data_IF_928214423271
#
_entry.id   IF_928214423271
#
_cell.length_a   1.000
_cell.length_b   1.000
_cell.length_c   1.000
_cell.angle_alpha   90.00
_cell.angle_beta   90.00
_cell.angle_gamma   90.00
#
_symmetry.space_group_name_H-M   'P 1'
#
loop_
_entity.id
_entity.type
_entity.pdbx_description
1 polymer ?
#
# COMPACT_ATOMS: atom_id res chain seq x y z
N UNK A 1 -52.83 75.39 -33.12
CA UNK A 1 -52.30 74.37 -33.26
C UNK A 1 -51.90 73.48 -31.82
N UNK A 2 -52.55 72.92 -31.16
CA UNK A 2 -52.38 72.01 -30.20
C UNK A 2 -50.80 71.39 -30.01
N UNK A 3 -50.27 71.99 -29.52
CA UNK A 3 -48.99 70.66 -29.12
C UNK A 3 -49.17 69.58 -28.32
N UNK A 4 -49.39 68.61 -28.54
CA UNK A 4 -49.31 67.41 -27.29
C UNK A 4 -48.11 66.85 -26.94
N UNK A 5 -48.27 66.51 -25.45
CA UNK A 5 -46.93 66.29 -24.43
C UNK A 5 -46.94 65.11 -25.08
N UNK A 6 -45.59 64.12 -25.01
CA UNK A 6 -44.51 63.31 -25.31
C UNK A 6 -44.63 63.06 -23.88
N UNK A 7 -45.72 61.32 -23.75
CA UNK A 7 -45.47 61.06 -22.77
C UNK A 7 -43.90 60.24 -22.57
N UNK A 8 -43.41 60.65 -21.70
CA UNK A 8 -42.04 59.91 -21.32
C UNK A 8 -42.45 58.25 -20.61
N UNK A 9 -41.91 57.16 -21.61
CA UNK A 9 -42.22 55.52 -21.22
C UNK A 9 -40.92 55.76 -20.21
N UNK A 10 -41.12 55.81 -18.40
CA UNK A 10 -40.17 55.18 -17.86
C UNK A 10 -40.26 53.64 -17.97
N UNK A 11 -38.83 53.38 -18.68
CA UNK A 11 -38.25 52.13 -18.74
C UNK A 11 -37.97 51.73 -17.07
N UNK A 12 -38.72 50.95 -16.96
CA UNK A 12 -38.76 50.27 -15.57
C UNK A 12 -37.30 49.49 -15.70
N UNK A 13 -36.17 49.85 -14.93
CA UNK A 13 -34.80 48.99 -15.33
C UNK A 13 -34.29 47.55 -14.84
N UNK A 14 -35.47 47.51 -13.55
CA UNK A 14 -35.18 46.21 -12.47
C UNK A 14 -36.35 45.68 -12.77
N UNK A 15 -36.41 43.99 -12.69
CA UNK A 15 -37.47 43.08 -12.16
C UNK A 15 -37.47 43.10 -10.77
N UNK A 16 -38.66 43.36 -10.33
CA UNK A 16 -39.23 43.34 -9.23
C UNK A 16 -39.54 41.98 -8.86
N UNK A 17 -38.65 41.43 -8.11
CA UNK A 17 -38.76 39.90 -7.76
C UNK A 17 -39.23 40.39 -6.18
N UNK A 18 -40.09 39.10 -5.39
CA UNK A 18 -40.35 38.96 -4.36
C UNK A 18 -39.22 39.40 -3.25
N UNK A 19 -39.55 39.62 -2.20
CA UNK A 19 -38.53 40.07 -0.66
C UNK A 19 -37.70 38.71 -0.43
N UNK A 20 -38.22 37.57 -0.58
CA UNK A 20 -38.24 35.93 -0.26
C UNK A 20 -36.50 35.96 -1.75
N UNK A 21 -36.76 35.98 -2.55
CA UNK A 21 -35.97 35.85 -3.29
C UNK A 21 -34.75 37.15 -3.24
N UNK A 22 -34.66 37.84 -2.68
CA UNK A 22 -33.56 38.74 -2.65
C UNK A 22 -32.61 38.25 -1.37
N UNK A 23 -33.26 37.94 -0.46
CA UNK A 23 -33.33 37.05 0.46
C UNK A 23 -32.15 35.86 0.55
N UNK A 24 -32.96 34.98 -0.25
CA UNK A 24 -32.04 33.90 -0.80
C UNK A 24 -30.85 34.23 -1.38
N UNK A 25 -30.84 35.36 -2.46
CA UNK A 25 -29.78 35.27 -2.81
C UNK A 25 -28.99 36.06 -2.19
N UNK A 26 -28.90 37.06 -1.42
CA UNK A 26 -28.30 37.68 -0.36
C UNK A 26 -27.52 36.42 0.54
N UNK A 27 -27.76 35.43 1.41
CA UNK A 27 -27.37 34.28 1.90
C UNK A 27 -26.80 33.26 1.13
N UNK A 28 -27.38 33.25 -0.22
CA UNK A 28 -26.48 31.87 -0.68
C UNK A 28 -25.18 33.25 -1.16
N UNK A 29 -25.02 34.18 -1.87
CA UNK A 29 -23.71 35.28 -1.41
C UNK A 29 -22.73 35.15 -0.58
N UNK A 30 -23.81 35.54 0.56
CA UNK A 30 -22.84 35.31 1.52
C UNK A 30 -21.99 33.99 2.31
N UNK A 31 -22.92 33.21 2.01
CA UNK A 31 -21.96 31.41 2.02
C UNK A 31 -21.24 31.13 1.14
N UNK A 32 -21.46 31.75 -0.13
CA UNK A 32 -20.48 31.30 -0.88
C UNK A 32 -18.97 32.23 -0.64
N UNK A 33 -19.12 33.49 -0.18
CA UNK A 33 -18.35 34.33 -0.09
C UNK A 33 -17.48 34.01 1.53
N UNK A 34 -17.91 32.96 2.48
CA UNK A 34 -17.47 33.12 3.99
C UNK A 34 -17.01 31.31 3.02
N UNK A 35 -17.55 30.90 2.32
CA UNK A 35 -16.86 29.52 1.71
C UNK A 35 -15.47 29.95 0.96
N UNK A 36 -15.25 30.70 0.08
CA UNK A 36 -13.40 31.34 -0.31
C UNK A 36 -12.64 31.67 0.62
N UNK A 37 -13.16 32.35 1.21
CA UNK A 37 -12.49 33.35 2.29
C UNK A 37 -11.23 32.62 3.01
N UNK A 38 -11.26 31.14 3.21
CA UNK A 38 -10.35 30.57 3.75
C UNK A 38 -8.73 30.17 2.97
N UNK A 39 -9.63 30.33 1.33
CA UNK A 39 -8.77 30.12 0.11
C UNK A 39 -7.83 31.30 0.29
N UNK A 40 -8.26 32.45 0.72
CA UNK A 40 -7.46 33.67 0.26
C UNK A 40 -6.07 33.43 1.30
N UNK A 41 -6.70 32.67 2.55
CA UNK A 41 -5.70 33.44 3.50
C UNK A 41 -4.10 32.02 3.53
N UNK A 42 -4.54 30.91 2.69
CA UNK A 42 -3.13 30.37 2.22
C UNK A 42 -3.46 28.90 3.19
N UNK A 43 -2.62 28.37 2.95
CA UNK A 43 -2.14 27.14 4.22
C UNK A 43 -0.47 27.10 4.24
N UNK A 44 0.51 26.75 5.23
CA UNK A 44 1.55 26.68 5.83
C UNK A 44 1.91 25.31 5.74
N UNK A 45 2.78 25.11 5.21
CA UNK A 45 3.60 23.86 5.61
C UNK A 45 3.87 23.28 7.15
N UNK A 46 3.31 21.68 7.39
CA UNK A 46 3.56 21.99 9.08
C UNK A 46 3.37 19.82 8.93
N UNK A 47 3.70 19.83 10.21
CA UNK A 47 4.25 18.46 10.84
C UNK A 47 2.99 17.92 12.34
N UNK A 48 2.67 17.27 11.65
CA UNK A 48 1.42 16.86 12.56
C UNK A 48 2.12 15.09 13.65
N UNK A 49 2.61 15.40 14.60
CA UNK A 49 3.00 14.49 15.79
C UNK A 49 1.76 13.67 16.09
N UNK A 50 2.05 12.33 16.19
CA UNK A 50 0.76 11.48 16.38
C UNK A 50 1.85 10.37 17.72
N UNK A 51 1.26 10.63 19.15
CA UNK A 51 2.08 9.48 20.13
C UNK A 51 1.39 8.67 20.64
N UNK A 52 2.27 7.64 20.34
CA UNK A 52 1.28 6.08 20.32
C UNK A 52 0.89 5.80 21.69
N UNK A 53 1.76 6.49 22.70
CA UNK A 53 1.24 6.23 23.97
C UNK A 53 0.91 7.26 24.55
N UNK A 54 -0.06 7.26 25.39
CA UNK A 54 -0.55 8.53 26.39
C UNK A 54 -0.02 8.71 27.87
N UNK A 55 1.08 7.64 28.18
CA UNK A 55 1.83 7.30 29.18
C UNK A 55 3.15 7.47 28.72
N UNK A 56 3.99 7.48 28.29
CA UNK A 56 5.25 7.72 27.45
C UNK A 56 5.86 8.82 27.61
N UNK A 57 6.78 9.46 28.43
CA UNK A 57 7.39 11.34 28.42
C UNK A 57 6.67 11.77 27.18
N UNK A 58 5.50 12.94 27.11
CA UNK A 58 5.58 13.13 26.20
C UNK A 58 6.27 14.59 25.91
N UNK A 59 6.94 14.63 25.54
CA UNK A 59 8.32 15.79 24.46
C UNK A 59 7.07 16.81 24.74
N UNK A 60 7.27 17.67 26.24
CA UNK A 60 6.85 18.90 26.11
C UNK A 60 6.96 19.63 25.05
N UNK A 61 5.35 20.53 24.60
CA UNK A 61 5.79 21.79 23.71
C UNK A 61 7.33 22.62 23.49
N UNK A 62 7.07 22.70 24.84
CA UNK A 62 9.16 23.34 25.36
C UNK A 62 9.84 22.75 25.01
N UNK A 63 10.32 21.42 25.44
CA UNK A 63 11.61 20.94 25.01
C UNK A 63 11.47 20.47 23.37
N UNK A 64 10.15 20.54 22.54
CA UNK A 64 10.41 20.62 21.12
C UNK A 64 10.70 21.59 20.70
N UNK A 65 9.85 23.13 21.37
CA UNK A 65 10.22 24.43 20.56
C UNK A 65 11.95 24.40 20.70
N UNK A 66 12.57 24.37 22.09
CA UNK A 66 14.18 24.31 22.11
C UNK A 66 14.55 23.33 21.49
N UNK A 67 14.19 22.26 20.88
CA UNK A 67 14.91 21.15 19.92
C UNK A 67 14.85 21.69 18.91
N UNK A 68 13.95 22.63 18.44
CA UNK A 68 14.06 22.83 16.87
C UNK A 68 14.91 24.39 17.17
N UNK A 69 14.75 25.46 18.17
CA UNK A 69 15.77 26.33 18.20
C UNK A 69 17.12 26.12 18.07
N UNK A 70 17.45 24.86 19.03
CA UNK A 70 19.02 24.53 19.35
C UNK A 70 19.37 24.15 17.38
N UNK A 71 18.67 23.46 16.76
CA UNK A 71 19.03 23.09 15.42
C UNK A 71 19.18 24.07 14.15
N UNK A 72 18.47 25.29 14.79
CA UNK A 72 18.40 26.78 13.57
C UNK A 72 17.61 26.45 12.88
N UNK A 73 15.86 25.93 13.79
CA UNK A 73 14.75 25.47 12.35
C UNK A 73 13.89 26.20 12.93
N UNK A 74 13.11 27.18 12.56
CA UNK A 74 12.75 28.37 13.27
C UNK A 74 11.04 27.46 12.65
N UNK A 75 10.18 27.21 13.69
CA UNK A 75 8.85 26.56 13.82
C UNK A 75 8.06 27.83 14.15
N UNK A 76 6.72 28.37 13.74
CA UNK A 76 5.99 29.81 14.01
C UNK A 76 5.23 29.56 14.90
N UNK A 77 4.40 28.40 14.76
CA UNK A 77 3.64 27.76 15.75
C UNK A 77 3.40 26.50 16.16
N UNK A 78 3.41 25.72 17.45
CA UNK A 78 2.90 24.45 17.75
C UNK A 78 1.83 24.94 18.48
N UNK A 79 0.82 23.80 17.83
CA UNK A 79 -0.61 23.76 18.46
C UNK A 79 -0.82 22.17 18.54
N UNK A 80 -1.34 22.19 19.60
CA UNK A 80 -1.79 20.93 20.50
C UNK A 80 -3.31 20.90 20.46
N UNK A 81 -3.60 19.99 19.92
CA UNK A 81 -5.03 19.59 19.60
C UNK A 81 -5.33 17.99 19.53
N UNK A 82 -6.46 17.25 20.11
CA UNK A 82 -6.81 15.92 20.17
C UNK A 82 -6.19 14.91 20.06
N UNK A 83 -5.32 15.11 21.48
CA UNK A 83 -3.66 14.33 21.44
C UNK A 83 -2.91 14.33 20.37
N UNK A 84 -2.85 15.40 19.17
CA UNK A 84 -1.66 15.69 18.45
C UNK A 84 -1.26 16.88 18.35
N UNK A 85 0.26 16.82 18.39
CA UNK A 85 1.11 18.24 18.32
C UNK A 85 1.37 18.07 16.77
N UNK A 86 0.70 19.71 16.04
CA UNK A 86 1.06 20.26 14.77
C UNK A 86 2.20 21.12 14.94
N UNK A 87 3.60 20.98 14.13
CA UNK A 87 3.98 22.23 14.34
C UNK A 87 4.39 22.43 12.71
N UNK A 88 3.73 24.29 12.92
CA UNK A 88 3.79 24.89 12.04
C UNK A 88 4.98 25.58 11.20
N UNK A 89 5.43 25.83 9.87
CA UNK A 89 6.39 26.51 9.51
C UNK A 89 5.92 27.07 8.71
N UNK A 90 7.30 28.51 8.41
CA UNK A 90 7.30 29.42 7.32
C UNK A 90 7.20 28.72 5.81
N UNK A 91 8.28 28.18 5.76
CA UNK A 91 8.86 27.29 4.32
C UNK A 91 8.70 25.68 4.49
N UNK A 92 8.61 24.96 3.30
CA UNK A 92 9.05 23.70 3.30
C UNK A 92 10.46 22.86 3.60
N UNK A 93 11.60 24.04 3.64
CA UNK A 93 13.17 23.34 3.76
C UNK A 93 13.15 23.06 5.07
N UNK A 94 12.23 24.14 6.03
CA UNK A 94 12.32 24.15 7.70
C UNK A 94 11.35 22.49 7.86
N UNK A 95 10.13 22.63 7.50
CA UNK A 95 9.74 21.29 7.48
C UNK A 95 10.43 19.94 7.05
N UNK A 96 11.01 20.47 5.81
CA UNK A 96 11.76 18.87 5.63
C UNK A 96 12.86 18.70 6.65
N UNK A 97 13.61 19.71 6.93
CA UNK A 97 14.84 19.42 8.45
C UNK A 97 14.12 19.21 9.82
N UNK A 98 13.30 19.98 9.69
CA UNK A 98 12.49 19.47 11.27
C UNK A 98 11.99 17.88 11.20
N UNK A 99 11.69 17.39 10.44
CA UNK A 99 11.31 16.14 9.57
C UNK A 99 12.03 14.98 9.85
N UNK A 100 13.75 15.57 9.46
CA UNK A 100 15.04 14.46 9.91
C UNK A 100 15.15 14.63 10.89
N UNK A 101 15.25 15.82 12.00
CA UNK A 101 15.10 15.70 13.60
C UNK A 101 14.85 15.33 14.34
N UNK A 102 13.59 15.11 13.91
CA UNK A 102 12.45 14.70 15.21
C UNK A 102 12.68 13.17 14.74
N UNK A 103 12.70 12.04 13.47
CA UNK A 103 12.93 11.24 13.68
C UNK A 103 14.19 9.97 13.87
N UNK A 104 15.24 11.63 14.31
CA UNK A 104 16.27 10.76 14.95
C UNK A 104 16.13 10.97 16.38
N UNK A 105 15.25 12.26 16.46
CA UNK A 105 15.29 12.08 18.68
C UNK A 105 13.96 11.99 18.53
N UNK A 106 12.70 11.23 18.27
CA UNK A 106 11.81 10.77 18.83
C UNK A 106 11.57 9.20 18.85
N UNK A 107 11.13 8.59 19.70
CA UNK A 107 10.55 7.55 19.44
C UNK A 107 9.89 6.55 18.86
N UNK A 108 10.65 5.24 17.93
CA UNK A 108 10.00 5.04 16.85
C UNK A 108 8.49 4.44 16.62
N UNK A 109 8.06 4.60 18.05
CA UNK A 109 6.63 4.31 18.03
C UNK A 109 5.77 5.72 17.62
N UNK A 110 6.39 6.95 17.60
CA UNK A 110 5.57 8.09 17.14
C UNK A 110 5.64 8.22 15.70
N UNK A 111 4.16 8.73 15.38
CA UNK A 111 4.18 8.91 13.82
C UNK A 111 4.15 10.60 13.38
N UNK A 112 4.96 10.82 12.40
CA UNK A 112 5.60 11.95 11.95
C UNK A 112 4.93 12.26 10.40
N UNK A 113 3.91 12.89 10.36
CA UNK A 113 3.34 13.31 9.65
C UNK A 113 3.40 14.50 8.52
N UNK A 114 3.77 14.43 7.22
CA UNK A 114 3.53 15.89 6.75
C UNK A 114 1.87 16.51 6.34
N UNK A 115 1.88 17.72 6.48
CA UNK A 115 0.50 18.49 6.67
C UNK A 115 0.74 19.85 6.46
N UNK A 116 -0.65 20.34 5.78
CA UNK A 116 -0.44 21.83 5.79
C UNK A 116 -1.48 22.12 6.75
N UNK A 117 -1.74 23.71 7.09
CA UNK A 117 -2.61 23.95 8.32
C UNK A 117 -3.16 25.32 7.25
N UNK A 118 -4.13 25.49 7.69
CA UNK A 118 -4.90 26.50 7.13
C UNK A 118 -4.51 27.89 8.14
N UNK A 119 -4.33 28.67 7.55
CA UNK A 119 -3.46 30.24 8.18
C UNK A 119 -5.47 31.54 8.28
N UNK A 120 -5.91 30.32 8.07
CA UNK A 120 -7.49 31.34 7.94
C UNK A 120 -7.99 30.79 9.65
N UNK A 121 -8.73 32.77 9.87
CA UNK A 121 -8.97 32.25 11.70
C UNK A 121 -9.95 31.08 12.11
N UNK A 122 -9.32 30.64 13.19
CA UNK A 122 -9.96 29.21 13.66
C UNK A 122 -11.66 29.35 14.31
N UNK A 123 -12.05 30.58 13.90
CA UNK A 123 -13.78 30.34 13.73
C UNK A 123 -14.44 30.34 12.72
N UNK A 124 -13.10 30.57 11.36
CA UNK A 124 -13.66 30.34 10.23
C UNK A 124 -13.76 28.66 9.85
N UNK A 125 -12.48 28.19 10.42
CA UNK A 125 -12.49 26.47 10.48
C UNK A 125 -13.02 25.83 11.18
N UNK A 126 -13.57 26.25 12.73
CA UNK A 126 -15.13 25.84 13.27
C UNK A 126 -16.24 25.92 12.72
N UNK A 127 -16.63 26.57 11.99
CA UNK A 127 -17.83 26.20 11.28
C UNK A 127 -17.58 25.62 9.90
N UNK A 128 -16.57 25.02 9.70
CA UNK A 128 -16.52 23.61 9.06
C UNK A 128 -16.34 24.27 7.63
N UNK A 129 -15.44 25.32 7.50
CA UNK A 129 -14.83 26.26 6.17
C UNK A 129 -13.56 26.10 6.14
N UNK A 130 -12.94 25.21 4.99
CA UNK A 130 -11.56 24.62 4.98
C UNK A 130 -10.85 24.96 3.33
N UNK A 131 -9.93 25.79 3.54
CA UNK A 131 -9.37 26.02 1.99
C UNK A 131 -9.89 25.27 0.81
N UNK A 132 -9.96 25.12 -0.40
CA UNK A 132 -9.81 24.66 -0.97
C UNK A 132 -7.91 23.94 -1.52
N UNK A 133 -8.61 22.22 -1.09
CA UNK A 133 -7.13 21.69 -1.41
C UNK A 133 -6.62 22.10 -3.04
N UNK A 134 -5.43 22.29 -3.26
CA UNK A 134 -4.40 22.48 -3.99
C UNK A 134 -4.26 21.46 -4.72
N UNK A 135 -4.44 21.32 -6.07
CA UNK A 135 -4.09 20.22 -6.58
C UNK A 135 -3.28 20.03 -7.08
N UNK A 136 -2.09 19.10 -7.71
CA UNK A 136 -0.99 19.26 -8.31
C UNK A 136 -0.11 20.40 -8.86
N UNK A 137 -1.34 20.70 -9.81
CA UNK A 137 -1.19 21.53 -11.00
C UNK A 137 -0.74 23.31 -10.28
N UNK A 138 -1.30 23.23 -9.21
CA UNK A 138 -0.98 24.88 -8.27
C UNK A 138 0.39 24.58 -7.21
N UNK A 139 0.66 23.00 -6.29
CA UNK A 139 1.31 23.18 -5.62
C UNK A 139 2.74 22.75 -6.04
N UNK A 140 2.74 21.93 -7.50
CA UNK A 140 3.94 21.40 -8.04
C UNK A 140 3.87 19.92 -7.17
N UNK A 141 4.72 19.71 -7.41
CA UNK A 141 5.18 17.87 -7.00
C UNK A 141 5.11 16.74 -8.04
N UNK A 142 4.92 15.66 -7.64
CA UNK A 142 5.33 14.30 -8.77
C UNK A 142 3.79 13.53 -8.56
N UNK A 143 3.91 13.12 -10.07
CA UNK A 143 2.93 12.42 -10.69
C UNK A 143 3.59 11.06 -11.06
N UNK A 144 2.57 9.72 -10.81
CA UNK A 144 3.14 8.68 -11.38
C UNK A 144 2.24 7.97 -11.93
N UNK A 145 2.36 6.99 -12.88
CA UNK A 145 1.46 6.26 -13.64
C UNK A 145 2.06 4.54 -13.25
N UNK A 146 1.78 4.18 -12.65
CA UNK A 146 2.00 2.98 -12.57
C UNK A 146 0.94 1.54 -13.55
N UNK A 147 0.87 0.95 -14.56
CA UNK A 147 0.60 -0.20 -14.98
C UNK A 147 0.98 -1.88 -14.01
N UNK A 148 -0.11 -2.15 -13.87
CA UNK A 148 -0.30 -3.27 -13.03
C UNK A 148 -0.49 -4.71 -14.44
N UNK A 149 0.68 -5.50 -14.00
CA UNK A 149 0.46 -6.49 -15.00
C UNK A 149 0.13 -7.23 -14.70
N UNK A 150 -1.73 -7.53 -14.61
CA UNK A 150 -2.41 -8.60 -14.35
C UNK A 150 -2.50 -10.00 -15.33
N UNK A 151 -1.52 -9.78 -16.18
CA UNK A 151 -1.54 -11.00 -17.09
C UNK A 151 -0.47 -11.99 -16.16
N UNK A 152 0.90 -10.92 -15.83
CA UNK A 152 1.40 -12.07 -14.85
C UNK A 152 0.92 -12.79 -13.66
N UNK A 153 0.11 -11.51 -12.93
CA UNK A 153 -0.90 -12.26 -12.12
C UNK A 153 -1.56 -13.07 -11.88
N UNK A 154 -2.38 -13.27 -13.25
CA UNK A 154 -3.21 -14.41 -13.30
C UNK A 154 -2.60 -15.65 -13.84
N UNK A 155 -1.07 -15.80 -14.14
CA UNK A 155 -0.58 -16.80 -14.56
C UNK A 155 -0.03 -17.12 -13.14
N UNK A 156 0.59 -16.39 -12.24
CA UNK A 156 1.23 -17.09 -10.85
C UNK A 156 -0.68 -17.60 -10.21
N UNK A 157 -1.55 -16.96 -10.27
CA UNK A 157 -2.65 -17.80 -9.89
C UNK A 157 -2.96 -18.83 -10.57
N UNK A 158 -2.73 -18.65 -11.47
CA UNK A 158 -2.86 -20.74 -12.80
C UNK A 158 -2.07 -21.32 -12.23
N UNK A 159 -0.64 -20.88 -11.80
CA UNK A 159 0.52 -22.04 -11.23
C UNK A 159 0.09 -21.94 -9.88
N UNK A 160 -0.41 -21.51 -9.30
CA UNK A 160 -0.53 -21.98 -7.57
C UNK A 160 -1.95 -22.81 -7.94
N UNK A 161 -2.88 -22.84 -9.04
CA UNK A 161 -3.97 -23.68 -9.00
C UNK A 161 -3.40 -25.32 -9.34
N UNK A 162 -2.50 -24.86 -10.61
CA UNK A 162 -1.86 -26.37 -11.05
C UNK A 162 -1.25 -26.84 -9.32
N UNK A 163 -0.23 -26.52 -8.94
CA UNK A 163 0.07 -27.09 -7.20
C UNK A 163 -0.89 -27.17 -6.65
N UNK A 164 -2.31 -26.76 -6.66
CA UNK A 164 -2.92 -27.44 -5.67
C UNK A 164 -4.14 -28.19 -6.09
N UNK A 165 -4.18 -28.33 -7.30
CA UNK A 165 -4.81 -30.01 -8.43
C UNK A 165 -3.92 -30.87 -8.30
N UNK A 166 -2.40 -30.85 -8.27
CA UNK A 166 -1.44 -31.58 -7.44
C UNK A 166 -1.43 -32.29 -6.63
N UNK A 167 -1.75 -31.43 -5.52
CA UNK A 167 -1.35 -31.76 -4.03
C UNK A 167 -2.87 -32.30 -3.97
N UNK A 168 -3.97 -31.85 -4.31
CA UNK A 168 -5.41 -32.87 -3.62
C UNK A 168 -5.37 -34.23 -4.85
N UNK A 169 -4.85 -34.28 -6.03
CA UNK A 169 -4.50 -35.60 -6.57
C UNK A 169 -3.77 -36.83 -5.68
N UNK A 170 -2.34 -35.98 -4.94
CA UNK A 170 -1.45 -37.08 -4.27
C UNK A 170 -2.32 -36.89 -3.25
N UNK A 171 -3.20 -36.37 -2.27
CA UNK A 171 -3.82 -37.03 -1.24
C UNK A 171 -4.25 -37.95 -1.53
N UNK A 172 -5.67 -38.05 -2.63
CA UNK A 172 -6.33 -38.73 -2.80
C UNK A 172 -5.67 -39.96 -3.24
N UNK A 173 -4.51 -40.49 -3.32
CA UNK A 173 -3.60 -41.34 -4.09
C UNK A 173 -3.60 -41.57 -5.72
N UNK A 174 -4.72 -40.40 -6.57
CA UNK A 174 -4.84 -40.97 -7.82
C UNK A 174 -3.45 -40.21 -8.26
N UNK A 175 -3.02 -41.30 -9.07
CA UNK A 175 -1.79 -41.46 -10.31
C UNK A 175 -2.49 -41.44 -11.53
N UNK A 176 -1.26 -40.61 -12.60
CA UNK A 176 -1.48 -41.07 -14.36
C UNK A 176 -2.45 -39.73 -14.29
N UNK A 177 -2.22 -38.60 -13.44
CA UNK A 177 -2.51 -37.45 -14.38
C UNK A 177 -1.56 -36.82 -14.75
N UNK A 178 -1.54 -35.62 -15.63
CA UNK A 178 -0.47 -34.95 -15.98
C UNK A 178 -1.41 -33.43 -16.05
N UNK A 179 -0.37 -32.30 -15.53
CA UNK A 179 -1.34 -31.03 -15.56
C UNK A 179 -0.62 -30.34 -15.72
N UNK A 180 -0.47 -29.82 -16.94
CA UNK A 180 0.47 -28.46 -17.32
C UNK A 180 -0.05 -27.29 -18.12
N UNK A 181 0.71 -26.05 -17.65
CA UNK A 181 0.28 -24.56 -18.02
C UNK A 181 0.08 -24.38 -19.97
N UNK A 182 -0.93 -23.87 -20.08
CA UNK A 182 -0.67 -23.95 -21.58
C UNK A 182 -0.52 -22.11 -21.74
N UNK A 183 -0.49 -21.52 -23.18
CA UNK A 183 -0.30 -20.26 -23.68
C UNK A 183 -2.21 -19.51 -23.44
N UNK A 184 -2.19 -18.02 -22.45
CA UNK A 184 -3.35 -17.85 -22.70
C UNK A 184 -3.73 -18.22 -21.77
N UNK A 185 -3.64 -18.28 -20.58
CA UNK A 185 -3.79 -18.69 -18.91
C UNK A 185 -4.57 -20.12 -19.01
N UNK A 186 -4.10 -21.25 -19.97
CA UNK A 186 -4.74 -21.61 -20.48
C UNK A 186 -4.48 -23.20 -19.11
N UNK A 187 -4.74 -24.13 -18.44
CA UNK A 187 -4.28 -25.22 -17.78
C UNK A 187 -5.12 -26.84 -18.53
N UNK A 188 -3.93 -27.73 -19.14
CA UNK A 188 -3.59 -29.12 -19.88
C UNK A 188 -4.26 -30.06 -18.31
N UNK A 189 -5.24 -30.87 -18.69
CA UNK A 189 -5.11 -31.59 -17.84
C UNK A 189 -5.40 -33.38 -18.68
N UNK A 190 -4.17 -34.22 -18.47
CA UNK A 190 -4.65 -34.98 -19.62
C UNK A 190 -4.50 -36.54 -18.74
N UNK A 191 -5.04 -37.47 -18.69
CA UNK A 191 -4.95 -38.77 -18.35
C UNK A 191 -5.61 -39.98 -19.03
N UNK A 192 -4.95 -41.00 -19.07
CA UNK A 192 -5.31 -42.50 -19.96
C UNK A 192 -6.74 -43.21 -18.60
N UNK A 193 -6.84 -42.40 -17.39
CA UNK A 193 -7.84 -42.64 -16.40
C UNK A 193 -8.94 -42.13 -16.06
N UNK A 194 -10.30 -42.29 -16.66
CA UNK A 194 -11.67 -41.44 -16.80
C UNK A 194 -11.62 -41.21 -15.21
N UNK A 195 -11.62 -42.19 -14.68
CA UNK A 195 -12.13 -42.27 -13.15
C UNK A 195 -10.85 -40.57 -12.60
N UNK A 196 -9.39 -40.92 -12.86
CA UNK A 196 -8.86 -39.81 -12.24
C UNK A 196 -9.03 -38.47 -12.86
N UNK A 197 -9.75 -38.16 -13.99
CA UNK A 197 -10.14 -36.78 -14.99
C UNK A 197 -11.34 -36.70 -14.23
N UNK A 198 -12.33 -37.91 -13.66
CA UNK A 198 -13.61 -37.07 -12.62
C UNK A 198 -13.22 -36.52 -11.86
N UNK A 199 -12.68 -36.93 -10.81
CA UNK A 199 -12.05 -36.83 -9.59
C UNK A 199 -11.46 -35.28 -9.62
N UNK A 200 -10.55 -35.00 -11.04
CA UNK A 200 -9.96 -33.43 -10.93
C UNK A 200 -11.11 -32.56 -11.67
N UNK A 201 -12.51 -32.84 -12.01
CA UNK A 201 -13.36 -32.14 -12.51
C UNK A 201 -14.35 -31.99 -11.69
N UNK A 202 -14.54 -33.02 -10.46
CA UNK A 202 -15.08 -32.87 -9.22
C UNK A 202 -14.57 -31.80 -8.46
N UNK A 203 -13.40 -31.90 -8.22
CA UNK A 203 -12.34 -30.82 -7.47
C UNK A 203 -12.94 -29.41 -7.84
N UNK A 204 -12.52 -29.13 -8.89
CA UNK A 204 -12.74 -27.90 -9.93
C UNK A 204 -14.13 -27.17 -9.89
N UNK A 205 -14.92 -28.05 -10.46
CA UNK A 205 -16.82 -27.35 -10.52
C UNK A 205 -16.33 -26.90 -8.53
N UNK A 206 -16.48 -28.18 -7.71
CA UNK A 206 -16.57 -27.44 -6.06
C UNK A 206 -15.50 -26.00 -5.98
N UNK A 207 -14.31 -26.45 -6.04
CA UNK A 207 -13.53 -25.12 -5.78
C UNK A 207 -13.11 -23.68 -6.51
N UNK A 208 -13.52 -24.43 -7.69
CA UNK A 208 -13.30 -23.27 -8.85
C UNK A 208 -13.89 -22.95 -9.80
N UNK A 209 -15.17 -22.09 -9.86
CA UNK A 209 -15.98 -21.92 -10.71
C UNK A 209 -16.36 -21.43 -11.67
N UNK A 210 -15.42 -20.62 -11.60
CA UNK A 210 -14.83 -19.56 -12.69
C UNK A 210 -13.82 -20.00 -13.88
N UNK A 211 -13.73 -21.57 -13.72
CA UNK A 211 -13.08 -21.93 -14.63
C UNK A 211 -14.28 -22.95 -15.68
N UNK A 212 -14.27 -22.40 -17.03
CA UNK A 212 -14.79 -23.48 -17.73
C UNK A 212 -13.64 -24.98 -18.27
N UNK A 213 -14.33 -25.70 -18.20
CA UNK A 213 -13.43 -27.33 -18.43
C UNK A 213 -14.38 -27.78 -20.48
N UNK A 214 -13.27 -27.18 -20.79
CA UNK A 214 -13.57 -27.79 -22.48
C UNK A 214 -12.81 -29.54 -22.67
N UNK A 215 -13.01 -30.29 -23.32
CA UNK A 215 -13.36 -31.66 -23.82
C UNK A 215 -11.85 -31.85 -24.97
N UNK A 216 -10.88 -32.65 -24.26
CA UNK A 216 -9.82 -32.35 -25.33
C UNK A 216 -9.68 -33.91 -25.59
N UNK A 217 -8.70 -34.18 -26.36
CA UNK A 217 -8.54 -35.87 -27.25
C UNK A 217 -7.79 -36.78 -26.09
N UNK A 218 -7.62 -36.23 -25.29
CA UNK A 218 -6.84 -37.25 -24.10
C UNK A 218 -6.90 -36.75 -22.60
N UNK A 219 -8.08 -35.62 -22.57
CA UNK A 219 -8.45 -35.25 -20.95
C UNK A 219 -9.36 -33.80 -21.13
N UNK A 220 -9.17 -32.65 -21.08
CA UNK A 220 -9.75 -31.66 -20.75
C UNK A 220 -8.89 -30.55 -20.21
N UNK A 221 -9.13 -29.25 -21.27
CA UNK A 221 -8.47 -28.13 -21.39
C UNK A 221 -9.05 -26.92 -20.44
N UNK A 222 -8.65 -26.58 -19.32
CA UNK A 222 -9.40 -25.30 -18.49
C UNK A 222 -9.11 -24.41 -18.83
N UNK A 223 -9.71 -23.64 -18.77
CA UNK A 223 -9.84 -21.66 -19.63
C UNK A 223 -10.72 -20.56 -18.50
N UNK A 224 -9.96 -20.09 -18.08
CA UNK A 224 -10.63 -18.69 -17.24
C UNK A 224 -12.33 -18.20 -17.88
N UNK A 225 -12.93 -18.27 -17.54
CA UNK A 225 -14.24 -17.39 -18.49
C UNK A 225 -14.20 -15.93 -18.21
N UNK A 226 -14.53 -14.94 -19.02
CA UNK A 226 -14.49 -13.87 -19.29
C UNK A 226 -14.83 -13.35 -18.14
N UNK A 227 -16.00 -13.24 -17.26
CA UNK A 227 -16.12 -13.10 -16.19
C UNK A 227 -15.03 -13.04 -15.14
N UNK A 228 -14.63 -14.28 -14.91
CA UNK A 228 -13.53 -14.67 -13.90
C UNK A 228 -12.32 -14.23 -14.57
N UNK A 229 -12.21 -13.55 -15.47
CA UNK A 229 -10.77 -12.75 -16.29
C UNK A 229 -11.18 -11.22 -15.54
N UNK A 230 -12.43 -10.38 -15.73
CA UNK A 230 -12.62 -9.12 -15.66
C UNK A 230 -12.52 -8.99 -13.75
N UNK A 231 -13.51 -10.03 -13.40
CA UNK A 231 -13.20 -9.85 -11.67
C UNK A 231 -12.11 -10.05 -10.85
N UNK A 232 -10.82 -10.48 -11.39
CA UNK A 232 -9.78 -11.20 -11.27
C UNK A 232 -9.22 -9.59 -11.50
N UNK A 233 -9.15 -9.18 -12.87
CA UNK A 233 -8.49 -7.93 -13.39
C UNK A 233 -9.17 -6.81 -12.14
N UNK A 234 -10.38 -6.59 -11.98
CA UNK A 234 -11.03 -5.82 -10.89
C UNK A 234 -10.63 -5.82 -9.26
N UNK A 235 -10.38 -7.00 -8.52
CA UNK A 235 -10.16 -7.21 -7.30
C UNK A 235 -8.36 -7.27 -7.27
N UNK A 236 -7.57 -7.61 -8.36
CA UNK A 236 -6.12 -6.97 -8.42
C UNK A 236 -5.72 -5.98 -8.24
N UNK A 237 -6.34 -5.08 -9.40
CA UNK A 237 -6.32 -3.29 -8.84
C UNK A 237 -6.98 -3.03 -7.67
N UNK A 238 -7.99 -3.20 -7.04
CA UNK A 238 -8.35 -2.73 -6.09
C UNK A 238 -7.45 -3.31 -5.17
N UNK A 239 -6.90 -3.93 -4.68
CA UNK A 239 -5.89 -4.67 -3.75
C UNK A 239 -4.86 -3.50 -4.00
N UNK A 240 -3.99 -3.52 -5.19
CA UNK A 240 -2.75 -2.72 -5.33
C UNK A 240 -3.33 -1.38 -5.14
N UNK A 241 -4.52 -0.43 -5.46
CA UNK A 241 -4.81 0.94 -5.14
C UNK A 241 -4.96 0.82 -3.40
N UNK A 242 -5.48 -0.30 -2.55
CA UNK A 242 -4.94 -0.39 -1.64
C UNK A 242 -3.71 -0.28 -1.00
N UNK A 243 -3.04 -0.84 -1.51
CA UNK A 243 -1.91 -1.16 -1.13
C UNK A 243 -0.60 0.52 -0.95
N UNK A 244 -0.86 1.01 -2.28
CA UNK A 244 -0.01 1.95 -2.55
C UNK A 244 -0.35 3.20 -2.14
N UNK A 245 -2.33 3.35 -1.35
CA UNK A 245 -2.81 4.12 -0.40
C UNK A 245 -1.57 3.63 1.11
N UNK A 246 -1.57 3.01 1.48
CA UNK A 246 -1.00 2.48 2.94
C UNK A 246 0.31 2.40 2.52
N UNK A 247 0.95 2.91 1.68
CA UNK A 247 2.34 3.28 1.09
C UNK A 247 2.83 4.57 1.26
N UNK A 248 1.75 5.51 0.94
CA UNK A 248 1.67 7.08 0.72
C UNK A 248 1.29 7.45 1.99
N UNK A 249 0.46 7.07 3.11
CA UNK A 249 0.20 7.24 4.04
C UNK A 249 1.59 6.77 4.74
N UNK A 250 1.85 5.87 5.13
CA UNK A 250 3.33 5.78 5.38
C UNK A 250 4.49 6.46 5.20
N UNK A 251 4.78 7.62 3.99
CA UNK A 251 5.27 8.54 3.58
C UNK A 251 4.95 9.86 4.45
N UNK A 252 3.89 9.74 5.24
CA UNK A 252 3.05 10.78 5.85
C UNK A 252 2.45 11.40 4.52
N UNK A 253 2.18 11.66 3.55
CA UNK A 253 1.75 11.97 2.56
C UNK A 253 -0.05 12.04 2.57
N UNK A 254 -0.72 12.98 3.36
CA UNK A 254 -1.87 12.83 3.48
C UNK A 254 -2.44 13.38 2.68
N UNK A 255 -2.28 14.00 1.73
CA UNK A 255 -3.11 14.64 0.39
C UNK A 255 -3.32 14.27 -1.43
N UNK A 256 -2.41 12.84 -1.23
CA UNK A 256 -2.05 12.09 -1.72
C UNK A 256 -3.49 11.58 -2.95
N UNK A 257 -3.40 11.84 -4.16
CA UNK A 257 -4.69 10.91 -4.82
C UNK A 257 -4.14 10.28 -5.51
N UNK A 258 -4.74 9.06 -5.27
CA UNK A 258 -4.68 7.43 -5.28
C UNK A 258 -6.07 6.66 -6.45
N UNK A 259 -5.71 6.98 -7.72
CA UNK A 259 -6.90 6.25 -8.50
C UNK A 259 -6.76 5.62 -9.61
N UNK A 260 -7.76 4.57 -9.90
CA UNK A 260 -7.66 3.96 -11.48
C UNK A 260 -7.28 4.78 -12.43
N UNK A 261 -6.80 4.73 -12.96
CA UNK A 261 -6.82 5.12 -14.38
C UNK A 261 -7.04 4.02 -15.70
N UNK A 262 -8.31 3.74 -16.40
CA UNK A 262 -8.41 2.75 -17.19
C UNK A 262 -8.57 1.66 -16.88
N UNK A 263 -8.08 0.44 -17.56
CA UNK A 263 -7.90 -1.05 -17.43
C UNK A 263 -6.95 -1.46 -16.10
N UNK A 264 -5.95 -1.01 -16.40
CA UNK A 264 -4.65 -1.57 -15.93
C UNK A 264 -3.67 -0.55 -14.89
N UNK A 265 -4.41 0.25 -14.88
CA UNK A 265 -3.40 1.48 -14.44
C UNK A 265 -3.53 2.13 -13.28
N UNK A 266 -2.74 2.91 -12.67
CA UNK A 266 -3.00 3.12 -11.44
C UNK A 266 -2.36 4.56 -11.52
N UNK A 267 -2.77 5.89 -10.97
CA UNK A 267 -2.13 7.18 -10.79
C UNK A 267 -2.29 7.49 -9.88
N UNK A 268 -1.32 7.65 -9.40
CA UNK A 268 -0.60 8.73 -8.26
C UNK A 268 -0.43 10.07 -8.52
N UNK A 269 -1.06 11.08 -7.53
CA UNK A 269 -0.58 12.05 -7.37
C UNK A 269 0.07 12.12 -6.33
N UNK A 270 1.30 13.39 -6.04
CA UNK A 270 1.79 13.68 -4.71
C UNK A 270 1.82 15.30 -4.82
N UNK A 271 0.97 16.05 -4.49
CA UNK A 271 1.71 17.22 -4.26
C UNK A 271 2.63 17.59 -2.85
N UNK A 272 3.34 18.89 -3.42
CA UNK A 272 4.29 19.31 -2.46
C UNK A 272 5.22 17.99 -2.10
N UNK A 273 5.17 17.05 -2.75
CA UNK A 273 6.52 15.75 -2.87
C UNK A 273 8.00 16.70 -3.15
N UNK A 274 8.86 16.61 -2.44
CA UNK A 274 10.14 17.46 -3.26
C UNK A 274 11.46 16.49 -3.19
N UNK A 275 11.13 15.31 -3.01
CA UNK A 275 12.11 14.00 -3.30
C UNK A 275 11.27 12.96 -4.11
N UNK A 276 11.38 13.43 -5.16
CA UNK A 276 10.56 11.89 -6.33
C UNK A 276 11.40 10.78 -6.26
N UNK A 277 12.60 10.70 -5.97
CA UNK A 277 13.24 9.49 -6.21
C UNK A 277 13.02 8.55 -4.69
N UNK A 278 12.52 9.44 -3.63
CA UNK A 278 12.55 8.58 -2.19
C UNK A 278 11.04 8.11 -2.57
N UNK A 279 9.69 8.83 -3.22
CA UNK A 279 8.64 8.23 -3.33
C UNK A 279 8.36 7.73 -4.46
N UNK A 280 9.83 7.39 -5.32
CA UNK A 280 9.47 6.44 -6.50
C UNK A 280 9.93 4.78 -5.44
N UNK A 281 11.10 5.38 -4.86
CA UNK A 281 11.22 3.78 -3.71
C UNK A 281 10.35 3.38 -3.05
N UNK A 282 9.54 3.94 -2.38
CA UNK A 282 8.70 3.60 -1.81
C UNK A 282 7.22 3.28 -2.10
N UNK A 283 7.42 3.54 -3.26
CA UNK A 283 5.56 3.37 -3.99
C UNK A 283 5.82 2.05 -4.60
N UNK A 284 7.66 2.41 -5.70
CA UNK A 284 7.89 1.51 -6.32
C UNK A 284 8.32 -0.28 -5.82
N UNK A 285 8.60 -0.36 -4.64
CA UNK A 285 8.82 -1.06 -3.66
C UNK A 285 8.48 -2.36 -3.84
N UNK A 286 8.64 -3.57 -4.38
CA UNK A 286 7.35 -5.01 -4.65
C UNK A 286 8.15 -5.86 -3.69
N UNK A 287 8.65 -5.25 -2.26
CA UNK A 287 9.16 -6.43 -1.33
C UNK A 287 8.09 -7.08 -0.60
N UNK A 288 7.73 -8.37 -0.38
CA UNK A 288 7.38 -8.87 0.58
C UNK A 288 7.77 -9.96 1.56
N UNK A 289 6.98 -10.24 2.34
CA UNK A 289 8.22 -11.96 3.36
C UNK A 289 6.69 -12.89 2.90
N UNK A 290 7.09 -13.87 2.58
CA UNK A 290 6.49 -15.16 2.98
C UNK A 290 7.58 -16.25 4.15
N UNK A 291 6.59 -16.93 4.83
CA UNK A 291 7.09 -17.63 5.71
C UNK A 291 6.92 -19.28 4.95
N UNK A 292 7.94 -20.00 5.27
CA UNK A 292 8.39 -21.12 4.58
C UNK A 292 8.61 -22.19 5.83
N UNK A 293 7.89 -23.41 5.50
CA UNK A 293 8.46 -24.73 6.48
C UNK A 293 10.08 -25.13 5.50
N UNK A 294 10.84 -25.16 6.13
CA UNK A 294 12.18 -25.84 6.12
C UNK A 294 12.39 -27.30 6.11
N UNK A 295 12.82 -27.78 5.06
CA UNK A 295 13.19 -28.67 4.44
C UNK A 295 14.32 -29.40 5.15
N UNK A 296 14.68 -30.77 5.84
CA UNK A 296 16.17 -31.31 5.54
C UNK A 296 16.69 -31.79 4.10
N UNK A 297 17.82 -31.62 4.07
CA UNK A 297 18.52 -31.88 2.69
C UNK A 297 17.89 -33.69 2.39
N UNK A 298 17.49 -34.11 3.36
CA UNK A 298 17.56 -36.26 3.05
C UNK A 298 15.81 -36.59 2.46
N UNK A 299 15.26 -34.79 2.55
CA UNK A 299 13.74 -34.76 2.40
C UNK A 299 13.47 -34.05 0.85
N UNK A 300 14.24 -33.80 0.67
CA UNK A 300 14.31 -32.83 -0.65
C UNK A 300 14.22 -33.93 -1.81
N UNK A 301 13.08 -33.13 -2.64
CA UNK A 301 12.48 -33.72 -3.74
C UNK A 301 12.87 -32.51 -5.13
N UNK A 302 13.75 -33.06 -6.00
CA UNK A 302 13.97 -32.24 -7.24
C UNK A 302 12.98 -32.16 -7.96
N UNK A 303 12.21 -30.59 -7.92
CA UNK A 303 11.79 -29.80 -8.79
C UNK A 303 9.84 -29.45 -8.04
N UNK A 304 10.26 -29.90 -6.64
CA UNK A 304 9.03 -29.85 -6.17
C UNK A 304 8.88 -28.78 -4.87
N UNK A 305 10.86 -28.34 -4.36
CA UNK A 305 10.87 -27.58 -3.49
C UNK A 305 11.50 -26.66 -3.76
N UNK A 306 11.69 -25.34 -3.07
CA UNK A 306 11.80 -24.09 -3.14
C UNK A 306 13.26 -23.87 -2.50
N UNK A 307 14.40 -24.18 -3.64
CA UNK A 307 15.85 -23.69 -2.86
C UNK A 307 16.75 -22.92 -2.98
N UNK A 308 16.52 -22.03 -1.95
CA UNK A 308 17.40 -20.68 -1.60
C UNK A 308 18.30 -20.58 -1.22
N UNK A 309 19.03 -18.85 -1.04
CA UNK A 309 20.56 -19.20 -0.68
C UNK A 309 19.66 -18.17 0.90
N UNK A 310 20.53 -18.26 1.64
CA UNK A 310 21.02 -17.35 2.99
C UNK A 310 21.53 -15.91 2.79
N UNK A 311 21.51 -15.11 3.76
CA UNK A 311 22.53 -14.55 4.12
C UNK A 311 23.99 -14.37 4.22
N UNK A 312 24.39 -15.90 4.47
CA UNK A 312 25.55 -16.47 5.07
C UNK A 312 26.22 -17.39 3.14
N UNK A 313 25.39 -17.45 2.39
CA UNK A 313 25.16 -18.12 1.57
C UNK A 313 25.07 -19.60 1.34
N UNK A 314 24.36 -20.28 2.81
CA UNK A 314 23.80 -21.53 2.56
C UNK A 314 22.89 -21.64 1.99
N UNK A 315 22.33 -22.86 1.12
CA UNK A 315 20.99 -23.48 0.53
C UNK A 315 20.67 -23.54 1.73
N UNK A 316 19.34 -23.37 1.81
CA UNK A 316 18.06 -23.79 2.25
C UNK A 316 17.24 -24.36 1.44
N UNK A 317 16.53 -25.56 2.08
CA UNK A 317 15.75 -26.24 1.44
C UNK A 317 14.46 -26.03 1.76
N UNK A 318 13.33 -25.62 0.87
CA UNK A 318 11.95 -24.78 1.59
C UNK A 318 10.73 -25.81 1.12
N UNK A 319 9.93 -25.97 1.90
CA UNK A 319 8.40 -26.49 0.90
C UNK A 319 8.30 -25.50 0.01
N UNK A 320 7.57 -25.54 -1.19
CA UNK A 320 7.52 -25.20 -2.22
C UNK A 320 6.10 -24.18 -1.87
N UNK A 321 5.04 -24.52 -0.92
CA UNK A 321 4.14 -23.43 -0.79
C UNK A 321 4.38 -22.30 0.62
N UNK A 322 4.25 -21.23 0.39
CA UNK A 322 4.38 -20.76 1.84
C UNK A 322 3.26 -20.98 2.92
N UNK A 323 3.87 -20.90 4.19
CA UNK A 323 3.21 -20.95 5.44
C UNK A 323 1.85 -19.88 5.06
N UNK A 324 2.54 -18.78 5.50
CA UNK A 324 2.13 -17.71 5.17
C UNK A 324 2.69 -16.49 4.38
N UNK A 325 1.55 -15.34 3.80
CA UNK A 325 2.07 -14.41 2.97
C UNK A 325 2.12 -13.17 3.32
N UNK A 326 2.38 -12.17 3.13
CA UNK A 326 3.01 -10.80 3.56
C UNK A 326 1.42 -10.40 3.40
N UNK A 327 0.62 -10.09 2.82
CA UNK A 327 -0.96 -10.24 2.65
C UNK A 327 -1.67 -10.03 3.64
N UNK A 328 -1.37 -11.03 5.03
CA UNK A 328 -2.03 -11.45 6.46
C UNK A 328 -0.76 -10.27 7.66
N UNK A 329 -0.19 -9.73 6.92
CA UNK A 329 0.75 -8.60 7.86
C UNK A 329 -0.12 -7.09 8.36
N UNK A 330 0.11 -6.83 9.24
CA UNK A 330 -0.76 -5.87 9.68
C UNK A 330 0.10 -4.55 10.15
N UNK A 331 0.71 -5.34 11.06
CA UNK A 331 1.60 -4.08 11.06
C UNK A 331 3.28 -4.41 10.80
N UNK A 332 4.43 -3.96 11.39
CA UNK A 332 6.06 -4.60 11.32
C UNK A 332 6.71 -3.35 11.70
N UNK A 333 7.35 -3.81 12.82
CA UNK A 333 8.10 -2.42 13.98
C UNK A 333 9.74 -2.78 14.04
N UNK A 334 10.55 -1.61 13.64
CA UNK A 334 11.84 -2.88 13.83
C UNK A 334 12.20 -2.23 15.22
N UNK A 335 12.81 -3.15 15.75
CA UNK A 335 13.37 -3.23 17.29
C UNK A 335 14.89 -3.50 17.77
N UNK A 336 14.93 -3.97 18.94
CA UNK A 336 16.44 -4.02 19.17
C UNK A 336 16.34 -4.98 20.67
N UNK A 337 16.38 -6.44 20.49
CA UNK A 337 16.31 -7.46 21.28
C UNK A 337 17.09 -7.55 22.95
N UNK A 338 17.15 -8.02 23.60
CA UNK A 338 18.34 -7.74 24.30
C UNK A 338 19.58 -8.41 24.88
N UNK A 339 19.90 -8.82 23.53
CA UNK A 339 21.28 -8.77 23.35
C UNK A 339 21.94 -7.67 22.41
N UNK A 340 20.84 -6.52 22.47
CA UNK A 340 21.03 -5.49 21.19
C UNK A 340 21.43 -6.36 19.86
N UNK A 341 20.59 -7.03 19.39
CA UNK A 341 20.88 -7.39 17.83
C UNK A 341 19.63 -6.82 17.36
N UNK A 342 19.25 -6.57 16.06
CA UNK A 342 18.31 -5.90 15.22
C UNK A 342 17.09 -6.96 14.82
N UNK A 343 15.84 -6.74 15.33
CA UNK A 343 14.56 -7.28 15.36
C UNK A 343 13.40 -6.66 14.64
N UNK A 344 12.62 -7.56 13.32
CA UNK A 344 11.52 -7.06 13.18
C UNK A 344 10.07 -7.25 13.57
N UNK A 345 9.12 -6.61 14.69
CA UNK A 345 7.95 -7.42 15.69
C UNK A 345 7.12 -7.34 14.03
N UNK A 346 6.32 -8.72 14.35
CA UNK A 346 5.29 -8.12 13.29
C UNK A 346 3.97 -8.61 13.38
N UNK A 347 2.71 -7.91 13.56
CA UNK A 347 1.47 -8.41 14.21
C UNK A 347 0.89 -8.70 12.79
N UNK A 348 0.21 -9.63 12.80
CA UNK A 348 -0.62 -10.91 11.68
C UNK A 348 -2.03 -10.17 12.07
N UNK A 349 -3.47 -10.09 11.05
CA UNK A 349 -4.97 -10.15 10.90
C UNK A 349 -5.09 -11.50 11.55
N UNK A 350 -6.37 -11.50 11.81
CA UNK A 350 -7.00 -12.93 12.71
C UNK A 350 -6.65 -13.74 11.90
N UNK A 351 -6.61 -13.94 10.42
CA UNK A 351 -6.97 -15.07 9.55
C UNK A 351 -5.09 -15.99 9.44
N UNK A 352 -4.28 -14.19 9.60
CA UNK A 352 -2.99 -15.23 9.40
C UNK A 352 -1.91 -15.89 11.02
N UNK A 353 -2.71 -14.68 11.51
CA UNK A 353 -3.06 -15.53 13.11
C UNK A 353 -2.85 -16.78 13.40
N UNK A 354 -4.20 -17.08 13.15
CA UNK A 354 -4.63 -18.41 12.57
C UNK A 354 -3.64 -19.29 12.40
N UNK A 355 -3.74 -18.89 10.85
CA UNK A 355 -2.59 -19.79 10.21
C UNK A 355 -1.42 -20.24 10.58
N UNK A 356 -0.63 -19.13 10.77
CA UNK A 356 0.50 -19.08 12.12
C UNK A 356 0.38 -20.25 13.57
N UNK A 357 -0.87 -20.13 14.21
CA UNK A 357 -0.76 -20.93 14.88
C UNK A 357 -0.88 -22.48 14.86
N UNK A 358 -1.76 -22.77 14.18
CA UNK A 358 -2.09 -23.69 13.43
C UNK A 358 -0.94 -24.99 12.84
N UNK A 359 -0.20 -24.12 12.04
CA UNK A 359 1.12 -24.27 11.57
C UNK A 359 2.01 -24.83 12.56
N UNK A 360 2.43 -23.81 13.30
CA UNK A 360 3.35 -23.51 14.83
C UNK A 360 3.53 -24.81 15.25
N UNK A 361 2.20 -25.00 16.17
CA UNK A 361 1.73 -25.77 17.13
C UNK A 361 1.75 -27.46 17.02
N UNK A 362 2.07 -27.53 15.41
CA UNK A 362 2.75 -28.83 14.87
C UNK A 362 3.78 -28.80 14.69
N UNK A 363 4.52 -27.88 14.74
CA UNK A 363 5.69 -27.50 13.93
C UNK A 363 7.28 -27.33 15.49
N UNK A 364 6.59 -27.27 16.68
CA UNK A 364 7.72 -26.97 17.57
C UNK A 364 9.38 -27.49 17.44
N UNK A 365 10.00 -27.36 17.77
CA UNK A 365 11.00 -27.52 17.74
C UNK A 365 12.09 -27.42 16.20
N UNK A 366 10.75 -27.68 14.90
CA UNK A 366 11.54 -27.22 13.68
C UNK A 366 11.40 -25.80 13.52
N UNK A 367 12.77 -25.74 12.22
CA UNK A 367 12.76 -24.39 11.22
C UNK A 367 11.91 -24.08 10.61
N UNK A 368 11.49 -22.66 10.51
CA UNK A 368 10.70 -21.59 9.81
C UNK A 368 12.07 -20.65 9.29
N UNK A 369 11.96 -20.59 7.88
CA UNK A 369 12.26 -19.47 7.14
C UNK A 369 11.20 -18.50 6.88
N UNK A 370 12.04 -17.34 7.08
CA UNK A 370 11.62 -16.02 6.41
C UNK A 370 12.83 -15.75 5.69
N UNK A 371 11.24 -15.89 4.14
CA UNK A 371 11.87 -15.49 2.27
C UNK A 371 11.34 -13.91 2.27
N UNK A 372 12.86 -13.23 2.39
CA UNK A 372 12.27 -11.82 1.64
C UNK A 372 12.16 -11.83 -0.26
N UNK A 373 11.08 -11.83 -0.71
CA UNK A 373 10.88 -11.46 -2.11
C UNK A 373 10.94 -10.18 -2.39
N UNK A 374 11.31 -9.70 -3.59
CA UNK A 374 11.41 -8.68 -4.36
C UNK A 374 11.21 -8.92 -5.79
N UNK A 375 10.29 -7.67 -6.07
CA UNK A 375 10.27 -7.99 -8.10
C UNK A 375 10.90 -6.35 -8.59
N UNK A 376 12.02 -7.23 -9.08
CA UNK A 376 12.71 -6.03 -9.52
C UNK A 376 12.49 -5.64 -11.38
N UNK A 377 12.09 -4.39 -11.87
CA UNK A 377 12.01 -4.84 -13.38
C UNK A 377 13.36 -3.82 -13.84
N UNK A 378 14.24 -4.87 -14.83
CA UNK A 378 15.03 -4.64 -15.83
C UNK A 378 14.87 -3.05 -16.29
N UNK A 379 16.29 -2.69 -17.37
CA UNK A 379 15.93 -1.77 -17.99
C UNK A 379 15.58 -1.82 -19.40
N UNK A 380 15.07 -3.65 -19.45
CA UNK A 380 14.33 -4.22 -20.41
C UNK A 380 12.64 -4.28 -20.54
N UNK A 381 12.48 -3.94 -19.07
CA UNK A 381 10.88 -3.89 -18.93
C UNK A 381 10.65 -5.18 -18.26
N UNK A 382 11.48 -6.08 -18.31
CA UNK A 382 11.49 -7.53 -17.64
C UNK A 382 11.11 -7.70 -16.38
N UNK A 383 10.16 -7.99 -15.57
CA UNK A 383 10.01 -8.04 -14.37
C UNK A 383 10.55 -9.70 -14.05
N UNK A 384 12.13 -9.90 -12.70
CA UNK A 384 11.91 -10.70 -12.36
C UNK A 384 12.05 -10.73 -10.72
N UNK A 385 12.12 -11.85 -10.01
CA UNK A 385 11.58 -12.31 -9.02
C UNK A 385 12.64 -12.78 -8.25
N UNK A 386 13.41 -12.09 -7.51
CA UNK A 386 14.22 -12.14 -6.53
C UNK A 386 14.09 -12.76 -5.24
N UNK A 387 14.29 -13.93 -4.82
CA UNK A 387 13.59 -14.32 -3.49
C UNK A 387 15.42 -14.84 -2.61
N UNK A 388 15.35 -14.84 -1.67
CA UNK A 388 16.65 -14.76 -0.34
C UNK A 388 15.76 -14.69 0.94
N UNK A 389 16.85 -16.16 1.88
CA UNK A 389 16.07 -16.16 3.12
C UNK A 389 16.80 -14.86 4.01
N UNK A 390 16.01 -14.28 4.71
CA UNK A 390 16.49 -13.17 5.67
C UNK A 390 16.66 -14.13 6.87
N UNK A 391 16.30 -15.02 7.43
CA UNK A 391 16.17 -15.54 8.84
C UNK A 391 15.95 -17.54 8.35
N UNK A 392 16.43 -18.17 8.90
CA UNK A 392 15.65 -19.03 9.75
C UNK A 392 15.53 -19.46 10.94
N UNK A 393 14.60 -19.38 11.63
CA UNK A 393 14.90 -19.27 12.93
C UNK A 393 13.94 -20.74 13.83
N UNK A 394 13.97 -21.42 14.56
CA UNK A 394 13.59 -22.43 15.41
C UNK A 394 12.25 -22.59 15.68
N UNK A 395 10.76 -22.98 16.00
CA UNK A 395 9.94 -22.72 16.59
C UNK A 395 9.92 -22.90 17.98
N UNK A 396 9.81 -22.14 18.85
CA UNK A 396 10.10 -22.83 19.80
C UNK A 396 8.92 -22.84 20.93
N UNK A 397 7.69 -22.12 20.29
CA UNK A 397 6.33 -22.51 20.93
C UNK A 397 5.69 -21.84 19.91
N UNK A 398 3.89 -21.99 20.25
CA UNK A 398 3.06 -22.02 19.44
C UNK A 398 3.30 -20.63 19.05
N UNK A 399 2.84 -20.01 18.48
CA UNK A 399 3.31 -18.00 17.46
C UNK A 399 1.37 -17.75 17.11
N UNK A 400 1.58 -16.77 18.01
CA UNK A 400 0.17 -16.51 17.48
C UNK A 400 -0.09 -15.27 16.42
N UNK A 401 -0.83 -13.94 16.49
CA UNK A 401 -1.28 -13.12 15.94
C UNK A 401 0.04 -12.00 16.03
N UNK A 402 0.97 -12.33 16.63
CA UNK A 402 2.24 -11.32 17.47
C UNK A 402 3.64 -12.28 17.48
N UNK A 403 4.49 -11.95 16.36
CA UNK A 403 6.07 -12.80 17.06
C UNK A 403 6.87 -11.66 16.15
N UNK A 404 8.17 -12.43 16.35
CA UNK A 404 9.35 -11.18 15.92
C UNK A 404 10.41 -12.28 15.19
N UNK A 405 10.71 -11.51 14.39
CA UNK A 405 12.25 -11.86 13.36
C UNK A 405 13.34 -11.44 13.87
N UNK A 406 14.15 -12.30 13.97
CA UNK A 406 15.64 -11.79 13.99
C UNK A 406 16.33 -12.35 13.14
N UNK A 407 17.93 -11.21 13.36
CA UNK A 407 18.61 -11.60 12.27
C UNK A 407 18.46 -10.90 10.82
N UNK A 408 17.17 -9.59 10.77
CA UNK A 408 16.90 -8.83 9.86
C UNK A 408 17.93 -7.65 9.12
N UNK A 409 19.15 -8.08 9.69
CA UNK A 409 21.02 -7.22 9.09
C UNK A 409 20.58 -6.04 10.49
N UNK A 410 21.28 -4.98 9.76
CA UNK A 410 21.67 -3.93 10.33
C UNK A 410 19.99 -3.24 10.92
N UNK A 411 20.47 -2.37 11.80
CA UNK A 411 19.23 -1.62 12.51
C UNK A 411 18.31 -0.87 11.39
N UNK A 412 18.83 -0.30 10.39
CA UNK A 412 18.69 0.17 9.53
C UNK A 412 17.84 -0.45 8.24
N UNK A 413 18.54 -1.82 8.19
CA UNK A 413 17.93 -2.57 7.31
C UNK A 413 16.27 -3.49 7.92
N UNK A 414 16.72 -3.66 9.48
CA UNK A 414 15.41 -3.63 9.71
C UNK A 414 14.23 -2.69 10.05
N UNK A 415 14.66 -1.73 9.95
CA UNK A 415 13.77 -0.37 9.37
C UNK A 415 13.13 -0.26 8.33
N UNK A 416 13.75 -0.34 6.79
CA UNK A 416 13.56 -0.22 6.15
C UNK A 416 12.48 -1.25 6.18
N UNK A 417 12.58 -2.51 6.34
CA UNK A 417 12.14 -3.66 6.03
C UNK A 417 10.90 -4.01 6.89
N UNK A 418 10.55 -3.14 8.01
CA UNK A 418 10.09 -2.97 8.62
C UNK A 418 8.64 -1.58 8.49
N UNK A 419 9.58 -0.94 7.38
CA UNK A 419 8.91 0.23 6.58
C UNK A 419 7.73 -0.22 5.48
N UNK A 420 8.53 -0.74 4.58
CA UNK A 420 7.95 -1.94 3.65
C UNK A 420 7.26 -3.21 4.17
N UNK A 421 7.42 -3.79 5.11
CA UNK A 421 6.33 -4.61 5.39
C UNK A 421 4.81 -3.81 5.44
N UNK A 422 4.80 -2.96 6.95
CA UNK A 422 3.91 -1.89 6.93
C UNK A 422 3.10 -1.20 5.94
N UNK A 423 3.56 -0.70 5.04
CA UNK A 423 3.33 0.03 4.14
C UNK A 423 2.54 -0.88 2.67
N UNK A 424 1.83 -2.66 3.62
CA UNK A 424 1.08 -3.42 2.93
C UNK A 424 1.81 -4.26 2.07
N UNK A 425 0.87 -5.86 1.39
CA UNK A 425 1.62 -6.57 1.46
C UNK A 425 2.31 -6.69 -0.06
N UNK A 426 2.80 -7.76 -0.68
CA UNK A 426 3.19 -7.80 -2.05
C UNK A 426 1.90 -7.38 -2.94
N UNK A 427 2.47 -6.57 -4.05
CA UNK A 427 1.67 -6.10 -4.64
C UNK A 427 1.52 -7.65 -5.79
N UNK A 428 0.00 -8.04 -5.56
CA UNK A 428 -0.75 -9.18 -6.59
C UNK A 428 0.01 -9.19 -7.99
N UNK A 429 0.20 -7.92 -8.52
CA UNK A 429 0.88 -7.60 -9.78
C UNK A 429 1.98 -6.53 -10.02
N UNK A 430 3.41 -6.73 -10.07
CA UNK A 430 4.45 -5.87 -10.10
C UNK A 430 4.06 -5.06 -11.04
N UNK A 431 3.82 -4.11 -11.10
CA UNK A 431 3.81 -2.71 -12.33
C UNK A 431 4.64 -2.59 -12.51
N UNK A 432 5.10 -1.84 -13.61
CA UNK A 432 5.94 -0.91 -14.27
C UNK A 432 5.60 0.52 -14.71
N UNK A 433 6.44 1.28 -14.06
CA UNK A 433 6.20 2.82 -14.43
C UNK A 433 6.74 2.95 -15.52
N UNK A 434 5.03 3.41 -16.67
CA UNK A 434 5.06 4.21 -17.79
C UNK A 434 5.54 5.73 -17.62
N UNK A 435 6.65 5.82 -18.15
CA UNK A 435 7.38 7.09 -18.13
C UNK A 435 6.60 8.22 -18.49
N UNK A 436 5.86 9.11 -17.44
CA UNK A 436 5.98 10.25 -17.33
C UNK A 436 5.55 10.92 -15.88
N UNK A 437 6.84 11.29 -15.52
CA UNK A 437 6.99 12.08 -14.79
C UNK A 437 7.03 13.38 -15.17
N UNK A 438 5.68 14.10 -14.79
CA UNK A 438 5.72 15.52 -15.63
C UNK A 438 6.42 15.96 -14.01
N UNK A 439 7.50 16.92 -13.88
CA UNK A 439 8.42 17.91 -13.12
C UNK A 439 7.47 19.49 -13.42
N UNK A 440 6.81 19.49 -12.73
CA UNK A 440 5.97 20.91 -12.51
C UNK A 440 6.90 21.83 -11.58
N UNK A 441 8.23 21.99 -11.98
CA UNK A 441 8.68 23.49 -11.43
C UNK A 441 7.72 24.40 -11.37
N UNK A 442 7.28 25.40 -10.85
CA UNK A 442 6.93 26.66 -10.65
C UNK A 442 8.07 27.32 -10.20
N UNK A 443 9.22 27.84 -11.04
CA UNK A 443 9.93 29.13 -10.78
C UNK A 443 9.39 30.21 -10.45
N UNK A 444 9.04 30.43 -9.36
CA UNK A 444 8.56 31.60 -8.41
C UNK A 444 9.94 32.72 -8.33
N UNK A 445 9.50 33.73 -9.30
CA UNK A 445 10.21 34.88 -9.17
C UNK A 445 10.03 35.63 -8.13
#
# INVERSE_FOLDING_TARGET
>A
MKKTPKQQKNRKLMNHYSAWKYVVLITTVIILTLSAIPTWFGEQPSIQLTFSNQNSSEISVVQLNQLLKTNHISADKIIEKDGKTTIVFDDENAQSKARALLNNELNKEDSITFSYVSVAPEWLNEMGFSPIKLGLDLRGGVQFLLNVDVNKAFEEQRNALIDEIKASLRDQRVRGVQIRAESGNRIAVNSESDTALAEVNKFLRQNYPGWVVKSSSRGFVLEPSEQNIQEFQSTTLQQNLKIMRGRIEELGITEALVQRQGKDSIRIELPGVQDPAQAKNVIGATASLAFYEVKDAGQARSGQDLVLKDNDGRTVILEKRPVLTGEHIVNARAGVDNMGMSEVNISLDHAGGKKMSDFSATHIGKPMATVYREYKTNDRGVTERSERVISVATIQSQLGSQFRITGAGSMDEAQQLALLLRAGGSLTAPGYYRRRAHYWCFFGS
#
